data_IF_415051134277
#
_entry.id   IF_415051134277
#
_cell.length_a   1.000
_cell.length_b   1.000
_cell.length_c   1.000
_cell.angle_alpha   90.00
_cell.angle_beta   90.00
_cell.angle_gamma   90.00
#
_symmetry.space_group_name_H-M   'P 1'
#
loop_
_entity.id
_entity.type
_entity.pdbx_description
1 polymer ?
#
# COMPACT_ATOMS: atom_id res chain seq x y z
N UNK A 1 -23.18 29.91 30.69
CA UNK A 1 -22.92 30.27 29.31
C UNK A 1 -21.78 29.57 28.36
N UNK A 2 -22.29 28.76 27.54
CA UNK A 2 -21.53 28.46 26.35
C UNK A 2 -19.91 27.93 26.77
N UNK A 3 -19.56 26.96 26.96
CA UNK A 3 -18.21 25.83 27.04
C UNK A 3 -18.80 25.17 25.24
N UNK A 4 -18.08 26.43 24.13
CA UNK A 4 -17.61 25.55 23.27
C UNK A 4 -15.80 25.63 22.63
N UNK A 5 -15.05 25.76 23.38
CA UNK A 5 -13.66 26.17 23.31
C UNK A 5 -12.71 25.35 23.37
N UNK A 6 -13.31 24.20 23.41
CA UNK A 6 -12.52 22.56 23.40
C UNK A 6 -13.60 21.59 22.60
N UNK A 7 -13.35 21.85 20.94
CA UNK A 7 -13.24 20.80 20.47
C UNK A 7 -12.17 20.27 20.37
N UNK A 8 -11.27 19.85 21.66
CA UNK A 8 -12.02 18.71 21.59
C UNK A 8 -11.75 17.68 20.27
N UNK A 9 -9.76 17.17 20.74
CA UNK A 9 -9.21 16.05 19.93
C UNK A 9 -9.47 14.50 19.91
N UNK A 10 -11.01 14.73 19.55
CA UNK A 10 -11.77 13.37 19.50
C UNK A 10 -10.62 12.33 18.42
N UNK A 11 -9.69 11.60 18.53
CA UNK A 11 -9.10 10.48 18.53
C UNK A 11 -9.66 9.45 18.36
N UNK A 12 -11.10 8.92 18.26
CA UNK A 12 -12.09 8.15 17.91
C UNK A 12 -12.64 8.10 16.03
N UNK A 13 -11.65 8.88 15.71
CA UNK A 13 -11.46 8.52 13.79
C UNK A 13 -10.79 7.29 13.99
N UNK A 14 -11.34 6.47 13.63
CA UNK A 14 -10.63 5.22 13.23
C UNK A 14 -10.30 4.77 12.22
N UNK A 15 -9.03 3.93 12.34
CA UNK A 15 -8.13 3.77 10.98
C UNK A 15 -9.35 3.86 10.00
N UNK A 16 -9.09 3.91 8.68
CA UNK A 16 -9.41 3.62 7.43
C UNK A 16 -9.25 2.41 7.29
N UNK A 17 -10.67 1.62 7.18
CA UNK A 17 -10.92 0.39 6.60
C UNK A 17 -9.64 -0.69 5.65
N UNK A 18 -8.70 -0.45 5.89
CA UNK A 18 -7.77 -1.08 4.69
C UNK A 18 -6.56 -1.96 5.43
N UNK A 19 -5.52 -2.99 4.88
CA UNK A 19 -4.85 -3.78 4.63
C UNK A 19 -3.49 -3.63 4.30
N UNK A 20 -2.01 -3.97 4.48
CA UNK A 20 -1.27 -3.80 3.93
C UNK A 20 -0.80 -5.59 4.16
N UNK A 21 -0.61 -6.09 2.45
CA UNK A 21 -0.52 -7.22 2.53
C UNK A 21 0.90 -7.09 1.31
N UNK A 22 1.99 -8.22 1.71
CA UNK A 22 2.57 -8.62 0.71
C UNK A 22 2.32 -9.99 -0.07
N UNK A 23 2.30 -9.93 -1.20
CA UNK A 23 1.84 -10.80 -2.26
C UNK A 23 3.12 -11.50 -3.05
N UNK A 24 3.03 -12.86 -3.11
CA UNK A 24 4.26 -13.43 -3.67
C UNK A 24 3.33 -14.38 -4.69
N UNK A 25 3.38 -13.94 -5.87
CA UNK A 25 2.68 -14.68 -7.16
C UNK A 25 3.36 -15.93 -7.38
N UNK A 26 2.66 -16.72 -7.25
CA UNK A 26 3.69 -18.10 -7.85
C UNK A 26 3.39 -18.51 -9.30
N UNK A 27 2.67 -17.87 -9.96
CA UNK A 27 2.25 -17.52 -11.19
C UNK A 27 2.12 -16.02 -11.62
N UNK A 28 2.40 -15.98 -13.19
CA UNK A 28 1.85 -14.49 -13.77
C UNK A 28 1.11 -14.35 -14.39
N UNK A 29 -0.45 -14.90 -13.78
CA UNK A 29 -1.06 -14.73 -14.67
C UNK A 29 -2.05 -13.08 -14.96
N UNK A 30 -2.68 -12.64 -15.94
CA UNK A 30 -2.72 -11.29 -16.12
C UNK A 30 -4.00 -10.88 -15.36
N UNK A 31 -3.35 -9.50 -14.27
CA UNK A 31 -4.19 -9.42 -13.46
C UNK A 31 -3.82 -10.28 -12.01
N UNK A 32 -3.60 -10.93 -11.96
CA UNK A 32 -3.83 -11.81 -10.81
C UNK A 32 -3.99 -11.67 -9.42
N UNK A 33 -2.90 -10.70 -8.81
CA UNK A 33 -2.91 -10.06 -7.74
C UNK A 33 -4.57 -9.33 -7.43
N UNK A 34 -4.68 -8.91 -8.48
CA UNK A 34 -6.13 -7.95 -8.37
C UNK A 34 -7.18 -8.78 -8.18
N UNK A 35 -7.34 -9.92 -9.46
CA UNK A 35 -8.49 -10.55 -9.34
C UNK A 35 -8.49 -11.62 -7.73
N UNK A 36 -7.52 -11.92 -7.25
CA UNK A 36 -7.24 -12.91 -6.26
C UNK A 36 -8.04 -11.85 -5.01
N UNK A 37 -7.46 -10.54 -4.75
CA UNK A 37 -8.05 -10.20 -3.50
C UNK A 37 -9.29 -9.09 -3.53
N UNK A 38 -10.40 -8.88 -5.04
CA UNK A 38 -11.15 -8.72 -5.36
C UNK A 38 -12.14 -9.76 -4.84
N UNK A 39 -11.67 -11.39 -5.03
CA UNK A 39 -12.70 -12.40 -5.13
C UNK A 39 -12.14 -13.38 -3.57
N UNK A 40 -11.29 -12.21 -2.87
CA UNK A 40 -11.46 -12.17 -1.40
C UNK A 40 -12.09 -11.37 -0.67
N UNK A 41 -13.16 -10.60 -0.96
CA UNK A 41 -13.49 -9.37 -0.72
C UNK A 41 -12.65 -8.21 0.24
N UNK A 42 -11.36 -8.15 -0.39
CA UNK A 42 -10.08 -7.16 -0.11
C UNK A 42 -9.53 -6.50 -1.58
N UNK A 43 -10.36 -5.98 -2.17
CA UNK A 43 -9.64 -5.54 -3.46
C UNK A 43 -8.74 -4.11 -3.27
N UNK A 44 -8.14 -4.03 -4.15
CA UNK A 44 -6.83 -3.16 -4.55
C UNK A 44 -7.33 -1.68 -4.07
N UNK A 45 -6.78 -0.71 -3.21
CA UNK A 45 -6.93 0.75 -3.38
C UNK A 45 -6.52 1.16 -4.55
N UNK A 46 -7.43 2.29 -5.35
CA UNK A 46 -7.36 2.98 -6.53
C UNK A 46 -7.39 1.94 -7.97
N UNK A 47 -7.32 0.89 -8.05
CA UNK A 47 -8.48 0.13 -8.81
C UNK A 47 -9.38 0.22 -9.16
N UNK A 48 -9.23 0.84 -10.88
CA UNK A 48 -10.76 1.15 -11.42
C UNK A 48 -11.89 -0.31 -12.08
N UNK A 49 -10.74 -1.40 -11.67
CA UNK A 49 -11.49 -2.32 -13.07
C UNK A 49 -11.97 -3.19 -11.95
N UNK A 50 -11.14 -3.81 -10.69
CA UNK A 50 -11.25 -4.60 -9.62
C UNK A 50 -11.18 -4.49 -8.10
N UNK A 51 -11.69 -3.06 -8.21
CA UNK A 51 -11.73 -2.14 -7.11
C UNK A 51 -12.86 -1.93 -6.67
N UNK A 52 -13.04 -1.33 -5.68
CA UNK A 52 -14.51 -1.35 -5.01
C UNK A 52 -15.01 0.77 -5.66
N UNK A 53 -15.63 0.52 -6.00
CA UNK A 53 -15.72 2.62 -6.44
C UNK A 53 -16.24 3.05 -5.06
N UNK A 54 -17.05 2.84 -4.04
CA UNK A 54 -17.40 3.37 -2.51
C UNK A 54 -16.42 3.17 -1.94
N UNK A 55 -15.59 2.57 -1.92
CA UNK A 55 -14.12 2.84 -0.92
C UNK A 55 -12.99 3.60 -1.36
N UNK A 56 -13.06 3.50 -2.49
CA UNK A 56 -11.73 4.53 -4.08
C UNK A 56 -12.37 5.91 -3.30
N UNK A 57 -13.76 6.40 -3.88
CA UNK A 57 -14.33 7.47 -3.28
C UNK A 57 -14.08 7.97 -1.73
N UNK A 58 -13.91 7.70 -0.98
CA UNK A 58 -13.90 7.67 0.50
C UNK A 58 -12.48 7.63 0.47
N UNK A 59 -11.34 6.95 -0.11
CA UNK A 59 -10.29 7.23 0.51
C UNK A 59 -9.83 8.71 -0.74
N UNK A 60 -10.68 9.03 -1.90
CA UNK A 60 -10.10 10.30 -2.40
C UNK A 60 -10.58 11.31 -1.80
N UNK A 61 -11.43 11.26 -0.59
CA UNK A 61 -12.14 12.51 -0.56
C UNK A 61 -11.71 12.81 1.07
N UNK A 62 -11.45 11.67 2.14
CA UNK A 62 -10.88 11.59 2.87
C UNK A 62 -9.30 11.52 3.52
N UNK A 63 -8.48 10.57 2.59
CA UNK A 63 -7.42 10.41 2.83
C UNK A 63 -6.72 10.65 1.87
N UNK A 64 -6.81 11.21 0.97
CA UNK A 64 -5.94 12.16 -0.27
C UNK A 64 -5.38 10.37 -1.24
N UNK A 65 -5.92 9.70 -1.79
CA UNK A 65 -6.00 8.45 -2.24
C UNK A 65 -5.73 9.66 -3.98
N UNK A 66 -4.31 9.44 -4.64
CA UNK A 66 -4.17 10.02 -6.02
C UNK A 66 -4.64 9.40 -6.82
N UNK A 67 -5.31 10.23 -7.94
CA UNK A 67 -6.86 9.88 -8.74
C UNK A 67 -6.36 8.12 -8.86
N UNK A 68 -5.53 8.56 -10.01
CA UNK A 68 -5.21 6.85 -11.58
C UNK A 68 -4.37 6.31 -10.64
N UNK A 69 -4.08 6.06 -9.38
CA UNK A 69 -2.99 5.48 -8.79
C UNK A 69 -3.44 4.35 -8.20
N UNK A 70 -2.84 3.07 -8.75
CA UNK A 70 -3.45 1.81 -8.01
C UNK A 70 -2.15 1.51 -7.09
N UNK A 71 -2.80 1.06 -5.64
CA UNK A 71 -2.48 0.62 -4.40
C UNK A 71 -1.53 -0.71 -4.61
N UNK A 72 -0.37 -1.19 -5.68
CA UNK A 72 0.44 -2.29 -6.06
C UNK A 72 1.64 -1.92 -6.17
N UNK A 73 2.17 -2.43 -6.07
CA UNK A 73 3.96 -2.47 -5.86
C UNK A 73 4.90 -3.31 -6.08
N UNK A 74 5.95 -3.28 -7.21
CA UNK A 74 6.48 -4.69 -6.83
C UNK A 74 8.16 -4.47 -6.57
N UNK A 75 7.82 -4.55 -4.94
CA UNK A 75 9.04 -4.28 -4.41
C UNK A 75 9.99 -4.96 -4.32
N UNK A 76 9.90 -6.30 -5.16
CA UNK A 76 11.38 -7.14 -4.77
C UNK A 76 11.38 -7.88 -6.05
N UNK A 77 12.18 -8.33 -6.99
CA UNK A 77 12.20 -9.33 -7.67
C UNK A 77 13.62 -10.52 -7.89
N UNK A 78 13.18 -11.44 -7.52
CA UNK A 78 14.22 -12.32 -8.22
C UNK A 78 14.02 -13.34 -8.89
N UNK A 79 15.35 -13.38 -9.60
CA UNK A 79 14.95 -14.73 -10.72
C UNK A 79 16.01 -15.44 -10.63
N UNK A 80 15.88 -16.50 -10.46
CA UNK A 80 17.51 -17.86 -11.18
C UNK A 80 18.65 -17.42 -11.77
N UNK A 81 19.55 -17.33 -11.77
CA UNK A 81 20.62 -17.49 -13.12
C UNK A 81 20.52 -19.05 -13.51
N UNK A 82 20.75 -18.58 -14.66
CA UNK A 82 20.44 -19.43 -16.27
C UNK A 82 22.14 -19.28 -16.51
N UNK A 83 21.88 -20.65 -17.42
CA UNK A 83 23.43 -20.51 -18.28
C UNK A 83 24.12 -19.50 -19.06
N UNK A 84 22.39 -18.43 -19.30
CA UNK A 84 23.18 -17.11 -19.88
C UNK A 84 22.77 -15.91 -19.29
N UNK A 85 22.20 -16.08 -18.13
CA UNK A 85 21.76 -14.76 -17.28
C UNK A 85 22.35 -15.23 -15.82
N UNK A 86 22.78 -14.51 -14.94
CA UNK A 86 23.11 -14.23 -14.09
C UNK A 86 21.88 -13.83 -13.08
N UNK A 87 22.29 -14.47 -11.99
CA UNK A 87 20.63 -14.38 -10.63
C UNK A 87 20.71 -12.97 -10.65
N UNK A 88 19.20 -12.59 -11.00
CA UNK A 88 18.89 -10.97 -10.80
C UNK A 88 18.07 -11.00 -9.29
N UNK A 89 18.43 -9.66 -8.30
CA UNK A 89 18.02 -9.65 -7.14
C UNK A 89 17.89 -7.70 -6.86
N UNK A 90 16.59 -7.73 -7.08
CA UNK A 90 16.77 -6.30 -7.25
C UNK A 90 15.05 -5.89 -6.53
N UNK A 91 15.74 -4.81 -5.67
CA UNK A 91 14.77 -4.15 -4.73
C UNK A 91 14.01 -2.84 -5.17
N UNK A 92 12.70 -2.53 -5.36
CA UNK A 92 12.64 -1.15 -5.47
C UNK A 92 11.99 -0.33 -4.14
N UNK A 93 12.65 0.67 -3.75
CA UNK A 93 12.34 1.12 -2.76
C UNK A 93 10.39 1.39 -3.06
N UNK A 94 9.56 1.63 -2.11
CA UNK A 94 8.50 2.12 -1.51
C UNK A 94 8.45 3.60 -2.05
N UNK A 95 7.24 3.71 -3.38
CA UNK A 95 7.10 5.24 -3.40
C UNK A 95 6.69 6.50 -2.67
N UNK A 96 7.05 7.40 -2.59
CA UNK A 96 6.92 8.54 -1.32
C UNK A 96 5.42 8.57 -1.08
N UNK A 97 4.28 8.52 -1.72
CA UNK A 97 2.84 8.47 -1.75
C UNK A 97 2.45 7.62 -1.50
N UNK A 98 3.08 6.09 -1.43
CA UNK A 98 2.35 4.80 -0.80
C UNK A 98 3.13 4.80 0.82
N UNK A 99 4.25 5.32 0.81
CA UNK A 99 5.12 5.44 1.76
C UNK A 99 4.51 6.15 3.04
N UNK A 100 4.05 7.71 2.79
CA UNK A 100 3.01 8.32 3.68
C UNK A 100 1.85 7.92 3.82
N UNK A 101 1.09 7.61 2.96
CA UNK A 101 0.05 7.05 3.24
C UNK A 101 -0.30 6.09 4.29
N UNK A 102 0.89 4.77 4.20
CA UNK A 102 1.25 4.15 4.86
C UNK A 102 1.28 4.43 6.74
N UNK A 103 2.32 5.55 6.55
CA UNK A 103 2.70 6.44 8.19
C UNK A 103 0.91 6.88 8.64
N UNK A 104 0.47 7.08 7.82
CA UNK A 104 -0.51 8.08 8.14
C UNK A 104 -1.89 7.46 8.07
N UNK A 105 -2.02 6.03 8.29
CA UNK A 105 -3.03 5.40 8.10
C UNK A 105 -3.19 4.10 8.38
N UNK A 106 -2.39 3.50 8.34
CA UNK A 106 -2.28 2.17 9.20
C UNK A 106 -1.40 1.72 10.33
N UNK A 107 -1.89 1.30 11.43
CA UNK A 107 -1.12 0.78 12.60
C UNK A 107 0.01 -0.16 12.70
N UNK A 108 0.39 0.47 13.24
CA UNK A 108 1.94 -0.50 13.81
C UNK A 108 3.32 -0.33 12.83
N UNK A 109 3.74 0.60 12.56
CA UNK A 109 5.11 0.53 12.01
C UNK A 109 6.05 -0.28 11.98
N UNK A 110 6.29 -0.90 13.01
CA UNK A 110 7.04 -2.20 13.52
C UNK A 110 6.15 -3.40 12.30
N UNK A 111 5.31 -3.32 11.88
CA UNK A 111 4.76 -4.57 11.36
C UNK A 111 4.70 -4.36 10.01
N UNK A 112 4.71 -3.25 9.97
CA UNK A 112 4.96 -2.76 8.10
C UNK A 112 6.48 -2.56 7.84
N UNK A 113 7.09 -2.07 8.83
CA UNK A 113 8.80 -2.33 8.59
C UNK A 113 9.39 -3.34 8.34
N UNK A 114 8.55 -4.10 9.25
CA UNK A 114 9.01 -6.12 9.19
C UNK A 114 8.73 -6.76 7.82
N UNK A 115 7.63 -6.27 7.02
CA UNK A 115 7.57 -6.93 5.98
C UNK A 115 7.92 -6.23 4.66
N UNK A 116 8.65 -4.90 4.71
CA UNK A 116 9.45 -4.12 4.00
C UNK A 116 10.60 -4.77 4.35
N UNK A 117 11.33 -4.48 5.22
CA UNK A 117 12.75 -5.66 5.93
C UNK A 117 12.71 -7.26 5.20
N UNK A 118 11.34 -8.04 5.65
CA UNK A 118 11.35 -9.21 4.60
C UNK A 118 11.45 -9.26 3.22
N UNK A 119 11.03 -7.81 2.55
CA UNK A 119 10.90 -7.55 1.17
C UNK A 119 12.50 -7.05 0.75
N UNK A 120 13.80 -6.87 1.95
CA UNK A 120 14.87 -6.23 1.46
C UNK A 120 14.60 -4.42 0.51
N UNK A 121 13.43 -4.33 1.33
CA UNK A 121 12.87 -2.77 0.80
C UNK A 121 13.11 -1.69 2.02
N UNK A 122 13.48 -0.56 1.04
CA UNK A 122 13.24 0.24 2.31
C UNK A 122 12.59 1.62 1.72
N UNK A 123 12.12 1.85 2.49
CA UNK A 123 11.01 3.36 2.09
C UNK A 123 12.16 3.89 1.17
N UNK A 124 11.71 4.81 -0.15
CA UNK A 124 12.97 5.61 -0.38
C UNK A 124 13.03 7.05 0.64
N UNK A 125 14.34 7.62 0.68
CA UNK A 125 14.83 8.60 1.28
C UNK A 125 13.95 9.71 1.11
N UNK A 126 13.42 10.37 2.34
CA UNK A 126 12.72 11.60 1.68
C UNK A 126 13.53 12.41 1.74
N UNK A 127 13.56 13.03 0.29
CA UNK A 127 14.35 14.34 -0.14
C UNK A 127 13.74 15.44 0.14
N UNK A 128 13.78 15.73 1.02
CA UNK A 128 13.48 17.15 1.51
C UNK A 128 14.08 18.29 0.31
N UNK A 129 13.02 19.18 0.30
CA UNK A 129 13.41 20.16 -0.65
C UNK A 129 13.40 21.49 -0.87
#
# INVERSE_FOLDING_TARGET
ENGWSNLGQDRTMGYPRASVVLARPETGRWHQIRRHLNGLCHPLLGDSTHGCKSTNREWRGSYGLPGERIYLHLARLEVPSTPYTPRIDVSCPLPQDMSLAIQNYFPGPEAMEAILAECGVVAAPVIER
#
